data_IF_436696437789
#
_entry.id   IF_436696437789
#
_cell.length_a   1.000
_cell.length_b   1.000
_cell.length_c   1.000
_cell.angle_alpha   90.00
_cell.angle_beta   90.00
_cell.angle_gamma   90.00
#
_symmetry.space_group_name_H-M   'P 1'
#
loop_
_entity.id
_entity.type
_entity.pdbx_description
1 polymer ?
#
# COMPACT_ATOMS: atom_id res chain seq x y z
N UNK A 1 -21.97 -10.33 -11.54
CA UNK A 1 -20.90 -11.13 -10.65
C UNK A 1 -20.45 -9.89 -9.37
N UNK A 2 -20.85 -10.42 -8.38
CA UNK A 2 -20.49 -8.93 -7.37
C UNK A 2 -19.05 -8.76 -7.45
N UNK A 3 -18.97 -7.64 -7.39
CA UNK A 3 -17.18 -6.78 -6.89
C UNK A 3 -17.77 -7.18 -5.08
N UNK A 4 -16.88 -8.16 -4.37
CA UNK A 4 -16.47 -8.32 -3.02
C UNK A 4 -16.02 -7.03 -2.60
N UNK A 5 -16.70 -5.83 -2.52
CA UNK A 5 -16.33 -4.55 -1.82
C UNK A 5 -16.76 -5.04 -0.22
N UNK A 6 -16.23 -5.50 0.25
CA UNK A 6 -16.27 -5.70 1.64
C UNK A 6 -16.58 -4.38 2.31
N UNK A 7 -17.79 -4.25 2.96
CA UNK A 7 -18.12 -2.72 3.28
C UNK A 7 -17.33 -2.56 4.34
N UNK A 8 -17.06 -0.53 4.27
CA UNK A 8 -16.41 -0.01 4.79
C UNK A 8 -16.51 -0.09 6.92
N UNK A 9 -18.04 -0.42 6.91
CA UNK A 9 -18.11 -1.49 8.41
C UNK A 9 -17.50 -2.66 9.16
N UNK A 10 -16.92 -3.46 8.22
CA UNK A 10 -16.15 -5.07 8.46
C UNK A 10 -14.35 -4.30 8.35
N UNK A 11 -13.96 -3.28 7.73
CA UNK A 11 -12.62 -2.77 8.05
C UNK A 11 -12.18 -2.16 9.06
N UNK A 12 -13.63 -1.41 9.78
CA UNK A 12 -13.26 -0.83 11.47
C UNK A 12 -13.79 -1.77 12.38
N UNK A 13 -14.07 -3.24 12.06
CA UNK A 13 -13.84 -4.49 13.56
C UNK A 13 -12.66 -4.06 13.80
N UNK A 14 -12.14 -4.79 12.62
CA UNK A 14 -10.36 -5.36 12.61
C UNK A 14 -9.83 -5.08 12.65
N UNK A 15 -9.73 -3.02 12.74
CA UNK A 15 -9.22 -2.09 12.87
C UNK A 15 -8.85 -1.29 14.15
N UNK A 16 -9.82 -2.49 15.32
CA UNK A 16 -10.24 -1.58 16.91
C UNK A 16 -8.90 -1.31 17.60
N UNK A 17 -8.08 -0.56 17.22
CA UNK A 17 -6.64 -0.03 17.73
C UNK A 17 -7.49 0.83 19.09
N UNK A 18 -6.60 0.82 19.72
CA UNK A 18 -7.11 1.56 21.09
C UNK A 18 -6.42 3.27 20.84
N UNK A 19 -7.27 3.95 19.87
CA UNK A 19 -6.73 5.53 20.02
C UNK A 19 -6.69 6.00 21.40
N UNK A 20 -5.27 5.84 22.33
CA UNK A 20 -5.54 6.71 22.98
C UNK A 20 -4.94 8.28 23.00
N UNK A 21 -5.52 9.19 23.41
CA UNK A 21 -4.88 10.43 22.89
C UNK A 21 -3.53 10.93 23.04
N UNK A 22 -3.32 11.75 21.45
CA UNK A 22 -2.17 12.23 20.97
C UNK A 22 -2.20 13.27 21.93
N UNK A 23 -1.05 13.08 22.73
CA UNK A 23 -0.47 14.41 23.53
C UNK A 23 0.31 15.34 22.79
N UNK A 24 0.63 16.52 22.72
CA UNK A 24 1.34 17.04 21.73
C UNK A 24 2.76 16.86 22.46
N UNK A 25 3.82 16.77 22.07
CA UNK A 25 5.23 16.98 22.22
C UNK A 25 5.80 18.18 21.75
N UNK A 26 6.54 18.77 22.76
CA UNK A 26 6.71 20.13 22.28
C UNK A 26 7.74 20.22 21.11
N UNK A 27 7.91 21.23 20.44
CA UNK A 27 9.26 21.57 19.38
C UNK A 27 10.84 21.34 19.51
N UNK A 28 11.38 20.61 19.32
CA UNK A 28 12.68 21.27 18.96
C UNK A 28 13.60 20.41 17.69
N UNK A 29 14.02 21.15 17.31
CA UNK A 29 15.50 21.27 15.88
C UNK A 29 14.58 21.67 14.89
N UNK A 30 14.92 22.11 14.03
CA UNK A 30 14.25 22.99 12.84
C UNK A 30 15.24 22.09 11.88
N UNK A 31 14.82 20.98 11.23
CA UNK A 31 14.70 20.39 9.93
C UNK A 31 13.41 20.19 9.11
N UNK A 32 13.47 20.76 8.11
CA UNK A 32 12.02 20.87 7.74
C UNK A 32 11.40 19.52 7.44
N UNK A 33 10.43 19.23 8.09
CA UNK A 33 9.85 17.52 7.48
C UNK A 33 9.90 17.69 6.61
N UNK A 34 10.44 18.03 5.18
CA UNK A 34 10.71 17.44 3.53
C UNK A 34 11.62 17.33 3.16
N UNK A 35 13.05 17.34 4.51
CA UNK A 35 14.41 17.33 3.94
C UNK A 35 14.54 15.84 3.53
N UNK A 36 13.89 14.81 4.41
CA UNK A 36 13.92 13.54 3.56
C UNK A 36 13.01 13.08 2.47
N UNK A 37 12.82 14.35 2.04
CA UNK A 37 11.41 13.82 0.91
C UNK A 37 11.91 14.20 -0.74
N UNK A 38 12.94 15.54 -0.28
CA UNK A 38 13.48 16.18 -1.60
C UNK A 38 14.75 15.44 -2.04
N UNK A 39 15.39 14.36 -0.76
CA UNK A 39 17.05 14.07 -0.95
C UNK A 39 16.92 12.70 -1.75
N UNK A 40 17.91 12.25 -2.49
CA UNK A 40 18.11 11.09 -3.35
C UNK A 40 18.68 10.60 -2.53
N UNK A 41 18.45 8.75 -2.09
CA UNK A 41 19.17 8.54 -0.91
C UNK A 41 20.28 7.75 -1.25
N UNK A 42 21.10 7.51 -0.83
CA UNK A 42 22.35 6.98 -1.37
C UNK A 42 22.30 6.32 -2.47
N UNK A 43 21.07 4.95 -2.29
CA UNK A 43 21.05 4.00 -3.49
C UNK A 43 20.81 4.36 -4.94
N UNK A 44 20.35 6.04 -5.18
CA UNK A 44 20.07 6.96 -5.91
C UNK A 44 18.09 6.95 -6.46
N UNK A 45 17.22 6.26 -5.34
CA UNK A 45 15.98 6.28 -5.32
C UNK A 45 16.01 7.42 -5.01
N UNK A 46 15.04 7.80 -5.21
CA UNK A 46 13.53 9.87 -4.84
C UNK A 46 12.55 9.07 -3.99
N UNK A 47 12.07 9.88 -3.28
CA UNK A 47 10.80 10.09 -3.01
C UNK A 47 9.78 10.35 -3.97
N UNK A 48 8.66 10.08 -4.09
CA UNK A 48 7.49 10.76 -4.91
C UNK A 48 6.34 10.61 -4.23
N UNK A 49 5.55 11.55 -4.74
CA UNK A 49 4.45 11.46 -3.56
C UNK A 49 3.14 11.36 -4.43
N UNK A 50 2.20 10.36 -3.62
CA UNK A 50 0.74 10.79 -4.84
C UNK A 50 0.02 11.49 -3.52
N UNK A 51 -1.06 12.39 -4.21
CA UNK A 51 -2.25 13.21 -3.11
C UNK A 51 -3.34 11.80 -3.34
N UNK A 52 -4.29 11.85 -2.86
CA UNK A 52 -5.42 11.28 -2.75
C UNK A 52 -6.37 11.81 -1.95
N UNK A 53 -7.88 11.54 -2.09
CA UNK A 53 -9.07 12.04 -0.64
C UNK A 53 -9.19 10.81 -0.06
N UNK A 54 -8.90 11.14 1.52
CA UNK A 54 -9.12 10.62 2.47
C UNK A 54 -10.70 9.77 2.48
N UNK A 55 -10.55 8.48 2.81
CA UNK A 55 -11.64 7.52 2.69
C UNK A 55 -12.57 7.50 4.18
N UNK A 56 -13.57 7.76 4.20
CA UNK A 56 -14.20 7.71 5.42
C UNK A 56 -14.09 5.93 5.87
N UNK A 57 -13.70 5.84 7.30
CA UNK A 57 -12.95 5.00 8.01
C UNK A 57 -12.20 4.13 8.19
N UNK A 58 -11.15 4.94 6.91
CA UNK A 58 -9.44 5.03 6.89
C UNK A 58 -8.68 5.52 7.55
N UNK A 59 -7.63 5.39 7.83
CA UNK A 59 -6.42 6.32 8.22
C UNK A 59 -6.84 7.80 7.34
N UNK A 60 -6.80 8.39 7.94
CA UNK A 60 -6.79 10.14 7.76
C UNK A 60 -5.73 10.34 7.25
N UNK A 61 -5.26 10.14 6.00
CA UNK A 61 -4.41 10.51 4.91
C UNK A 61 -4.75 10.96 3.96
N UNK A 62 -4.15 11.68 3.58
CA UNK A 62 -4.14 12.51 2.41
C UNK A 62 -3.47 12.20 1.26
N UNK A 63 -2.00 12.13 1.47
CA UNK A 63 -1.15 11.71 0.57
C UNK A 63 0.11 10.70 1.06
N UNK A 64 0.79 9.84 0.17
CA UNK A 64 1.52 8.69 0.28
C UNK A 64 3.06 8.99 -0.22
N UNK A 65 4.12 8.51 0.45
CA UNK A 65 4.93 8.88 -0.04
C UNK A 65 6.01 7.69 -0.44
N UNK A 66 6.19 7.31 -2.02
CA UNK A 66 6.87 5.98 -2.32
C UNK A 66 8.23 6.12 -2.80
N UNK A 67 9.29 4.91 -2.31
CA UNK A 67 10.60 4.74 -3.04
C UNK A 67 10.20 4.65 -4.55
N UNK A 68 10.97 5.51 -5.47
CA UNK A 68 10.84 5.18 -6.76
C UNK A 68 12.19 5.77 -7.25
N UNK A 69 13.62 4.73 -8.53
CA UNK A 69 14.21 4.82 -9.45
C UNK A 69 13.98 6.10 -10.35
N UNK A 70 14.29 7.22 -10.65
CA UNK A 70 15.03 8.25 -11.64
C UNK A 70 14.60 7.68 -12.95
N UNK A 71 13.82 7.50 -13.98
CA UNK A 71 13.95 6.94 -15.57
C UNK A 71 14.83 8.05 -16.25
N UNK A 72 14.61 9.57 -15.74
CA UNK A 72 15.24 10.80 -16.30
C UNK A 72 14.18 11.67 -16.87
N UNK A 73 14.67 12.89 -16.45
CA UNK A 73 13.53 14.42 -16.86
C UNK A 73 12.43 14.21 -15.73
N UNK A 74 10.89 13.48 -15.99
CA UNK A 74 10.03 14.03 -14.76
C UNK A 74 9.45 12.39 -14.67
N UNK A 75 9.81 11.39 -14.87
CA UNK A 75 10.10 9.94 -14.79
C UNK A 75 10.65 9.56 -13.69
N UNK A 76 9.73 8.61 -13.01
CA UNK A 76 10.08 7.51 -11.76
C UNK A 76 9.91 6.37 -12.55
N UNK A 77 10.05 4.96 -11.93
CA UNK A 77 9.75 3.75 -11.90
C UNK A 77 9.42 3.94 -10.23
N UNK A 78 8.37 3.59 -9.62
CA UNK A 78 7.99 3.04 -8.44
C UNK A 78 8.78 1.33 -7.62
N UNK A 79 9.18 1.81 -6.50
CA UNK A 79 10.18 0.33 -6.16
C UNK A 79 9.71 -0.58 -4.88
N UNK A 80 8.28 0.09 -4.40
CA UNK A 80 7.80 -0.33 -3.40
C UNK A 80 6.60 -0.36 -3.17
N UNK A 81 5.49 -1.23 -2.67
CA UNK A 81 4.17 -1.78 -2.68
C UNK A 81 3.47 -0.48 -1.89
N UNK A 82 2.52 0.69 -2.06
CA UNK A 82 1.64 1.42 -2.28
C UNK A 82 0.57 0.97 -1.15
N UNK A 83 0.65 1.72 -0.31
CA UNK A 83 -0.81 1.39 0.80
C UNK A 83 -2.24 1.94 0.75
N UNK A 84 -1.76 3.45 0.41
CA UNK A 84 -3.38 4.27 0.72
C UNK A 84 -3.94 4.70 -0.77
N UNK A 85 -2.58 4.98 -1.73
CA UNK A 85 -3.43 5.13 -3.23
C UNK A 85 -4.12 4.15 -3.77
N UNK A 86 -5.38 4.58 -4.09
CA UNK A 86 -5.92 3.65 -5.25
C UNK A 86 -5.26 3.98 -6.69
N UNK A 87 -5.46 2.25 -7.20
CA UNK A 87 -4.81 2.55 -8.43
C UNK A 87 -3.18 2.58 -8.87
N UNK A 88 -2.49 2.73 -7.71
CA UNK A 88 -1.07 2.83 -7.82
C UNK A 88 -0.09 1.10 -7.70
N UNK A 89 0.47 0.44 -8.19
CA UNK A 89 1.61 -0.70 -8.04
C UNK A 89 2.80 0.10 -8.25
N UNK A 90 3.61 -1.03 -7.10
CA UNK A 90 5.36 -1.47 -7.44
C UNK A 90 5.12 -2.05 -8.71
N UNK A 91 6.80 -1.18 -9.76
CA UNK A 91 6.87 -1.34 -10.68
C UNK A 91 6.26 0.00 -12.05
N UNK A 92 4.90 0.62 -11.16
CA UNK A 92 4.04 1.56 -11.79
C UNK A 92 5.60 2.42 -12.44
N UNK A 93 5.48 2.83 -14.04
CA UNK A 93 6.34 4.29 -13.87
C UNK A 93 5.41 5.66 -13.74
N UNK A 94 5.42 6.46 -13.47
CA UNK A 94 4.59 7.56 -12.76
C UNK A 94 5.43 8.79 -13.51
N UNK A 95 4.85 9.94 -13.88
CA UNK A 95 4.96 11.30 -14.24
C UNK A 95 5.10 12.25 -12.85
N UNK A 96 6.04 12.78 -12.47
CA UNK A 96 5.75 13.76 -11.49
C UNK A 96 6.14 15.31 -11.93
N UNK A 97 5.79 16.28 -10.98
CA UNK A 97 6.07 17.56 -11.06
C UNK A 97 6.56 17.94 -9.87
N UNK A 98 7.50 18.79 -9.76
CA UNK A 98 8.08 19.35 -8.64
C UNK A 98 7.65 20.65 -8.13
N UNK A 99 7.48 21.02 -6.76
CA UNK A 99 6.81 22.17 -6.55
C UNK A 99 8.04 22.54 -6.26
N UNK A 100 7.88 24.22 -5.35
CA UNK A 100 9.11 24.96 -4.73
C UNK A 100 9.69 24.31 -4.31
N UNK A 101 9.38 23.68 -2.95
CA UNK A 101 10.02 22.90 -1.92
C UNK A 101 11.03 21.67 -2.45
N UNK A 102 10.61 21.32 -3.43
CA UNK A 102 11.17 20.22 -4.69
C UNK A 102 10.72 19.02 -4.04
N UNK A 103 9.51 18.70 -4.03
CA UNK A 103 8.40 17.36 -3.38
C UNK A 103 8.68 17.01 -4.92
N UNK A 104 8.42 15.96 -5.17
CA UNK A 104 7.56 15.21 -6.43
C UNK A 104 6.63 14.49 -6.12
N UNK A 105 5.36 15.23 -6.82
CA UNK A 105 4.07 15.20 -6.57
C UNK A 105 4.36 14.40 -7.43
N UNK A 106 3.68 13.03 -7.75
CA UNK A 106 2.74 12.25 -9.19
C UNK A 106 1.49 12.89 -9.41
N UNK A 107 1.40 12.99 -11.20
CA UNK A 107 0.87 14.04 -11.30
C UNK A 107 -0.10 12.60 -12.31
N UNK A 108 0.47 11.67 -13.35
CA UNK A 108 -0.27 10.55 -13.56
C UNK A 108 0.78 9.56 -13.36
N UNK A 109 0.01 7.96 -13.62
CA UNK A 109 0.53 6.48 -14.34
C UNK A 109 0.69 6.94 -15.56
N UNK A 110 1.71 7.27 -16.03
CA UNK A 110 2.37 7.01 -17.94
C UNK A 110 2.37 5.13 -17.67
N UNK A 111 2.62 4.35 -17.13
CA UNK A 111 2.96 2.86 -17.79
C UNK A 111 2.44 1.87 -16.68
N UNK A 112 1.31 1.07 -16.42
CA UNK A 112 0.99 0.14 -15.53
C UNK A 112 2.09 -0.65 -15.66
N UNK A 113 2.63 -1.92 -14.10
CA UNK A 113 3.67 -2.70 -14.55
C UNK A 113 3.15 -3.89 -14.27
N UNK A 114 1.36 -4.07 -14.53
CA UNK A 114 0.23 -5.26 -14.78
C UNK A 114 0.75 -5.87 -13.05
N UNK A 115 0.91 -5.41 -12.02
CA UNK A 115 1.38 -5.63 -10.72
C UNK A 115 -0.76 -5.53 -10.36
N UNK A 116 -0.83 -6.57 -9.07
CA UNK A 116 -1.69 -6.22 -8.54
C UNK A 116 -1.33 -5.64 -7.14
N UNK A 117 -2.25 -4.28 -6.30
CA UNK A 117 -1.71 -4.14 -5.38
C UNK A 117 -3.20 -4.52 -4.03
N UNK A 118 -2.53 -5.39 -3.38
CA UNK A 118 -4.14 -6.11 -2.39
C UNK A 118 -3.70 -6.14 -0.81
N UNK A 119 -4.51 -5.18 -0.77
CA UNK A 119 -4.14 -4.65 1.15
C UNK A 119 -4.96 -5.78 1.88
N UNK A 120 -4.09 -6.33 2.67
CA UNK A 120 -4.90 -7.57 3.72
C UNK A 120 -4.41 -6.97 5.31
N UNK A 121 -5.64 -6.92 5.98
CA UNK A 121 -5.72 -6.22 7.24
C UNK A 121 -6.64 -7.98 8.30
N UNK A 122 -5.12 -8.16 9.05
CA UNK A 122 -5.48 -9.24 9.85
C UNK A 122 -6.41 -9.22 11.58
N UNK A 123 -7.15 -10.20 11.53
CA UNK A 123 -7.90 -10.51 12.33
C UNK A 123 -7.20 -10.41 14.04
N UNK A 124 -7.34 -9.24 14.68
CA UNK A 124 -6.25 -9.07 15.74
C UNK A 124 -7.08 -10.40 16.76
N UNK A 125 -6.17 -11.05 17.50
CA UNK A 125 -5.92 -12.22 18.27
C UNK A 125 -6.35 -13.70 17.89
N UNK A 126 -6.33 -13.52 16.39
CA UNK A 126 -6.34 -14.90 15.32
C UNK A 126 -5.18 -15.50 15.24
N UNK A 127 -5.58 -16.53 14.60
CA UNK A 127 -3.99 -17.90 14.21
C UNK A 127 -3.22 -17.08 13.34
N UNK A 128 -3.96 -15.69 12.46
CA UNK A 128 -2.99 -15.42 11.30
C UNK A 128 -3.00 -13.92 11.76
N UNK A 129 -2.68 -13.16 13.06
CA UNK A 129 -3.04 -12.10 13.47
C UNK A 129 -1.60 -11.30 13.13
N UNK A 130 -0.91 -11.82 12.07
CA UNK A 130 0.43 -10.71 12.33
C UNK A 130 0.92 -10.58 10.41
N UNK A 131 1.61 -9.41 10.19
CA UNK A 131 2.17 -9.52 8.89
C UNK A 131 3.17 -10.77 8.79
N UNK A 132 3.98 -11.14 9.25
CA UNK A 132 4.18 -12.72 9.16
C UNK A 132 3.36 -13.72 8.28
N UNK A 133 2.47 -13.64 9.38
CA UNK A 133 1.60 -15.26 9.29
C UNK A 133 1.09 -14.68 8.10
N UNK A 134 0.22 -14.05 7.65
CA UNK A 134 0.16 -13.26 6.49
C UNK A 134 1.07 -13.53 5.41
N UNK A 135 2.49 -13.29 5.22
CA UNK A 135 3.40 -12.93 4.54
C UNK A 135 3.69 -14.99 4.43
N UNK A 136 3.75 -15.59 5.35
CA UNK A 136 3.91 -17.18 5.34
C UNK A 136 2.94 -17.72 4.65
N UNK A 137 1.58 -17.16 4.67
CA UNK A 137 0.35 -18.22 3.48
C UNK A 137 0.92 -18.17 2.09
N UNK A 138 1.35 -17.13 1.40
CA UNK A 138 1.45 -16.05 -0.18
C UNK A 138 3.05 -16.13 0.11
N UNK A 139 3.83 -16.32 0.13
CA UNK A 139 5.24 -16.87 -0.14
C UNK A 139 5.38 -18.04 -0.72
N UNK A 140 4.62 -19.27 -0.68
CA UNK A 140 4.89 -20.25 -2.00
C UNK A 140 4.36 -20.45 -2.82
N UNK A 141 3.47 -18.94 -3.18
CA UNK A 141 2.70 -18.38 -4.46
C UNK A 141 3.53 -17.66 -5.18
N UNK A 142 4.84 -17.35 -4.34
CA UNK A 142 5.70 -16.77 -5.19
C UNK A 142 5.14 -15.11 -5.11
N UNK A 143 4.36 -14.75 -3.77
CA UNK A 143 3.77 -13.30 -3.79
C UNK A 143 4.60 -12.45 -2.60
N UNK A 144 5.11 -11.22 -2.87
CA UNK A 144 5.91 -10.18 -2.05
C UNK A 144 5.05 -9.71 -1.17
N UNK A 145 5.56 -9.28 -0.21
CA UNK A 145 4.31 -8.66 0.80
C UNK A 145 5.21 -8.00 1.90
N UNK A 146 4.84 -6.47 1.82
CA UNK A 146 5.30 -5.43 2.98
C UNK A 146 4.27 -5.08 3.86
N UNK A 147 4.70 -4.64 5.22
CA UNK A 147 3.99 -4.48 6.49
C UNK A 147 3.89 -3.22 6.43
N UNK A 148 2.89 -2.56 7.24
CA UNK A 148 2.60 -1.13 6.99
C UNK A 148 3.54 -0.38 8.25
N UNK A 149 3.18 -1.18 9.53
CA UNK A 149 4.14 -1.14 10.75
C UNK A 149 3.76 -2.20 11.90
N UNK A 150 4.41 -1.91 13.03
CA UNK A 150 4.10 -3.33 13.86
C UNK A 150 2.85 -2.67 14.84
N UNK A 151 2.23 -2.03 14.38
CA UNK A 151 1.25 -1.60 15.53
C UNK A 151 0.15 -1.41 15.24
N UNK A 152 0.22 -1.34 13.60
CA UNK A 152 -0.93 -1.03 12.41
C UNK A 152 -0.53 -2.70 11.35
N UNK A 153 -1.15 -3.98 11.94
CA UNK A 153 -0.14 -4.88 10.63
C UNK A 153 -1.15 -4.93 9.46
N UNK A 154 -0.99 -3.80 8.74
CA UNK A 154 -1.96 -3.82 7.15
C UNK A 154 -0.35 -4.58 6.61
N UNK A 155 -0.85 -5.14 5.45
CA UNK A 155 -0.16 -5.81 4.70
C UNK A 155 -0.68 -5.67 3.46
N UNK A 156 0.40 -5.21 2.71
CA UNK A 156 0.59 -5.03 0.90
C UNK A 156 1.25 -5.76 0.74
N UNK A 157 0.17 -6.93 0.14
CA UNK A 157 0.95 -7.85 -1.37
C UNK A 157 0.88 -7.00 -2.73
N UNK A 158 2.21 -7.17 -2.94
CA UNK A 158 2.42 -7.11 -4.48
C UNK A 158 2.55 -8.52 -5.29
N UNK A 159 1.30 -8.37 -6.03
CA UNK A 159 1.28 -9.96 -6.84
C UNK A 159 1.47 -9.58 -8.62
N UNK A 160 2.91 -10.50 -8.96
CA UNK A 160 3.16 -10.35 -10.24
C UNK A 160 1.95 -10.24 -10.94
N UNK A 161 2.30 -9.75 -12.37
CA UNK A 161 0.83 -9.50 -13.73
C UNK A 161 1.23 -11.47 -14.05
N UNK A 162 2.72 -12.52 -14.10
CA UNK A 162 2.36 -13.57 -14.25
C UNK A 162 2.49 -14.68 -13.61
N UNK A 163 1.52 -13.95 -12.22
CA UNK A 163 0.93 -14.83 -11.16
C UNK A 163 -0.35 -15.46 -11.03
N UNK A 164 -0.53 -16.64 -10.61
CA UNK A 164 -1.47 -17.61 -10.46
C UNK A 164 -2.79 -16.76 -9.42
N UNK A 165 -3.37 -15.81 -10.51
CA UNK A 165 -3.86 -14.92 -9.53
C UNK A 165 -5.54 -15.74 -8.95
N UNK A 166 -5.81 -17.09 -9.62
CA UNK A 166 -6.80 -17.56 -9.23
C UNK A 166 -6.22 -18.27 -7.70
N UNK A 167 -5.42 -19.09 -7.80
CA UNK A 167 -4.54 -19.28 -6.48
C UNK A 167 -4.45 -18.15 -5.43
N UNK A 168 -3.86 -17.28 -5.64
CA UNK A 168 -3.93 -15.94 -5.11
C UNK A 168 -5.41 -16.12 -4.36
N UNK A 169 -6.18 -15.64 -5.00
CA UNK A 169 -7.73 -15.18 -4.83
C UNK A 169 -8.24 -16.15 -4.00
N UNK A 170 -8.06 -17.19 -4.50
CA UNK A 170 -8.61 -18.97 -3.40
C UNK A 170 -8.01 -18.38 -1.87
N UNK A 171 -7.03 -17.93 -1.95
CA UNK A 171 -6.04 -17.93 -0.32
C UNK A 171 -6.63 -16.93 0.38
N UNK A 172 -7.21 -15.51 -0.28
CA UNK A 172 -7.90 -14.82 0.13
C UNK A 172 -9.39 -14.67 1.00
N UNK A 173 -9.85 -15.66 -0.02
CA UNK A 173 -11.19 -15.71 0.13
C UNK A 173 -11.25 -17.00 1.75
N UNK A 174 -10.49 -18.09 1.40
CA UNK A 174 -10.43 -18.59 2.29
C UNK A 174 -9.52 -17.79 3.53
N UNK A 175 -9.15 -17.30 3.43
CA UNK A 175 -8.77 -16.40 4.71
C UNK A 175 -10.13 -15.55 5.67
N UNK A 176 -10.70 -15.18 4.17
CA UNK A 176 -12.36 -14.57 4.96
C UNK A 176 -13.04 -15.14 5.51
N UNK A 177 -13.17 -16.31 4.86
CA UNK A 177 -14.55 -17.33 5.53
C UNK A 177 -13.45 -17.59 7.00
N UNK A 178 -12.08 -18.47 6.72
CA UNK A 178 -12.19 -18.32 8.23
C UNK A 178 -11.56 -17.34 9.19
N UNK A 179 -12.40 -15.75 8.55
CA UNK A 179 -12.14 -14.87 9.86
C UNK A 179 -10.97 -14.71 10.07
N UNK A 180 -10.02 -14.82 9.36
CA UNK A 180 -8.43 -14.68 9.50
C UNK A 180 -8.04 -13.39 9.18
N UNK A 181 -8.94 -12.46 8.19
CA UNK A 181 -8.46 -11.31 7.76
C UNK A 181 -9.76 -10.59 6.88
N UNK A 182 -9.65 -9.34 6.76
CA UNK A 182 -10.42 -8.54 5.50
C UNK A 182 -9.15 -8.39 4.74
N UNK A 183 -9.39 -8.00 3.23
CA UNK A 183 -8.49 -7.57 2.15
C UNK A 183 -9.52 -6.35 0.88
N UNK A 184 -8.66 -5.67 0.83
CA UNK A 184 -9.14 -4.63 -0.45
C UNK A 184 -8.15 -4.74 -1.55
N UNK A 185 -8.92 -4.87 -2.93
CA UNK A 185 -8.46 -5.04 -4.20
C UNK A 185 -7.44 -3.05 -4.75
N UNK A 186 -6.76 -2.54 -3.84
CA UNK A 186 -6.17 -1.33 -4.40
C UNK A 186 -5.82 -1.07 -5.70
N UNK A 187 -5.07 -1.82 -6.20
CA UNK A 187 -4.96 -1.83 -7.78
C UNK A 187 -5.40 -3.10 -8.44
N UNK A 188 -5.70 -3.44 -9.20
CA UNK A 188 -5.95 -4.72 -10.39
C UNK A 188 -6.66 -4.33 -11.55
N UNK A 189 -5.79 -5.39 -12.47
CA UNK A 189 -6.08 -4.85 -13.70
C UNK A 189 -7.84 -6.70 -14.51
N UNK A 190 -7.11 -6.74 -15.48
CA UNK A 190 -8.70 -7.59 -15.94
C UNK A 190 -8.44 -9.12 -15.86
N UNK A 191 -7.29 -9.59 -15.29
CA UNK A 191 -6.53 -11.07 -15.07
C UNK A 191 -7.32 -11.28 -13.89
N UNK A 192 -7.24 -10.13 -12.81
CA UNK A 192 -7.62 -10.17 -11.40
C UNK A 192 -9.31 -10.44 -11.28
N UNK A 193 -9.61 -9.42 -12.26
CA UNK A 193 -10.91 -9.36 -12.34
C UNK A 193 -12.39 -10.46 -12.90
N UNK A 194 -11.29 -11.48 -13.78
CA UNK A 194 -11.89 -12.15 -14.67
C UNK A 194 -12.04 -13.60 -13.84
N UNK A 195 -10.91 -13.79 -12.97
CA UNK A 195 -10.39 -14.59 -12.31
C UNK A 195 -11.26 -15.10 -11.46
#
# INVERSE_FOLDING_TARGET
>A
MGSTQVSTSSWLRSARVRTSGVERKPIVSMVSPWSESTAMNADGRVKVWYRFVPREGWPQFDQEGVWATPLGGDLAQVDNVPFFVDGAAEGDIVRFIMDADGVRWVEERVEWSGRCTILVLPVSGGPKATARAVHEVFAPLGIGAEAYSAEFPLVALSVPSDADVRAVKAELNRGVEAGWWDYQEACVGDAWRTA
#
